data_IF_050304309464
#
_entry.id   IF_050304309464
#
_cell.length_a   1.000
_cell.length_b   1.000
_cell.length_c   1.000
_cell.angle_alpha   90.00
_cell.angle_beta   90.00
_cell.angle_gamma   90.00
#
_symmetry.space_group_name_H-M   'P 1'
#
loop_
_entity.id
_entity.type
_entity.pdbx_description
1 polymer ?
#
# COMPACT_ATOMS: atom_id res chain seq x y z
N UNK A 1 -4.73 28.63 62.68
CA UNK A 1 -4.62 28.26 61.52
C UNK A 1 -3.69 27.26 60.94
N UNK A 2 -2.66 26.24 61.48
CA UNK A 2 -2.28 25.37 61.43
C UNK A 2 -2.70 23.88 60.88
N UNK A 3 -3.53 23.62 61.40
CA UNK A 3 -4.70 22.60 61.04
C UNK A 3 -5.01 22.51 59.44
N UNK A 4 -5.57 23.81 58.90
CA UNK A 4 -6.07 23.89 58.18
C UNK A 4 -5.22 24.00 56.83
N UNK A 5 -4.20 24.11 57.11
CA UNK A 5 -2.96 24.71 55.89
C UNK A 5 -2.18 22.74 55.80
N UNK A 6 -2.30 22.00 56.42
CA UNK A 6 -2.18 20.68 57.14
C UNK A 6 -2.83 19.64 56.11
N UNK A 7 -4.18 20.20 56.37
CA UNK A 7 -5.27 19.02 55.78
C UNK A 7 -5.13 19.74 54.14
N UNK A 8 -5.15 20.44 53.63
CA UNK A 8 -5.14 20.83 52.13
C UNK A 8 -3.79 20.42 51.75
N UNK A 9 -2.52 20.43 53.20
CA UNK A 9 -1.42 20.17 51.91
C UNK A 9 -1.23 18.24 51.42
N UNK A 10 -1.85 17.77 52.51
CA UNK A 10 -2.29 16.54 52.37
C UNK A 10 -3.12 15.78 51.17
N UNK A 11 -3.78 16.64 51.23
CA UNK A 11 -5.39 16.06 49.86
C UNK A 11 -4.52 16.28 48.50
N UNK A 12 -3.64 17.63 48.56
CA UNK A 12 -2.92 18.15 47.02
C UNK A 12 -1.71 16.98 47.03
N UNK A 13 -1.40 16.67 48.07
CA UNK A 13 -0.02 15.10 47.81
C UNK A 13 -1.14 13.58 47.35
N UNK A 14 -2.27 13.46 48.19
CA UNK A 14 -2.85 12.39 47.45
C UNK A 14 -3.63 12.59 45.87
N UNK A 15 -3.52 13.65 45.94
CA UNK A 15 -4.25 14.37 44.50
C UNK A 15 -3.25 13.92 43.36
N UNK A 16 -2.21 14.44 43.73
CA UNK A 16 -0.66 14.16 42.83
C UNK A 16 -0.43 12.87 42.83
N UNK A 17 -0.61 11.81 43.55
CA UNK A 17 -0.13 10.40 43.64
C UNK A 17 -1.36 9.88 43.17
N UNK A 18 -2.15 10.00 43.24
CA UNK A 18 -3.41 9.68 42.32
C UNK A 18 -3.54 10.03 41.00
N UNK A 19 -3.24 11.45 40.51
CA UNK A 19 -3.29 11.55 39.03
C UNK A 19 -1.77 10.67 38.17
N UNK A 20 -0.77 10.60 39.19
CA UNK A 20 0.73 9.65 38.41
C UNK A 20 0.02 8.24 38.32
N UNK A 21 -0.42 7.81 39.01
CA UNK A 21 -1.44 5.96 38.91
C UNK A 21 -2.31 5.81 37.98
N UNK A 22 -3.03 7.12 37.70
CA UNK A 22 -3.78 7.17 35.84
C UNK A 22 -2.88 7.34 35.25
N UNK A 23 -2.03 7.96 35.29
CA UNK A 23 -1.09 8.58 33.99
C UNK A 23 -0.41 7.33 33.96
N UNK A 24 -0.01 6.31 34.67
CA UNK A 24 0.90 5.21 34.26
C UNK A 24 -0.22 3.97 33.76
N UNK A 25 -1.67 4.29 34.17
CA UNK A 25 -2.48 3.24 33.69
C UNK A 25 -2.62 3.64 32.50
N UNK A 26 -3.10 4.92 32.20
CA UNK A 26 -3.48 5.27 31.05
C UNK A 26 -2.35 5.20 30.12
N UNK A 27 -1.32 5.14 30.19
CA UNK A 27 -0.14 4.96 29.44
C UNK A 27 0.07 3.67 28.97
N UNK A 28 -0.11 2.68 29.98
CA UNK A 28 -0.27 1.48 29.93
C UNK A 28 -0.95 0.66 29.18
N UNK A 29 -2.52 1.24 29.21
CA UNK A 29 -3.44 0.78 28.33
C UNK A 29 -3.21 1.56 26.58
N UNK A 30 -2.70 2.46 26.78
CA UNK A 30 -2.42 3.11 25.35
C UNK A 30 -1.31 2.06 24.45
N UNK A 31 -0.25 1.41 25.46
CA UNK A 31 0.33 0.92 24.63
C UNK A 31 -0.32 -0.28 24.25
N UNK A 32 -0.71 -1.02 25.21
CA UNK A 32 -1.78 -2.52 24.86
C UNK A 32 -2.43 -2.30 23.62
N UNK A 33 -2.82 -1.33 23.71
CA UNK A 33 -3.84 -0.88 22.38
C UNK A 33 -2.97 -0.01 21.14
N UNK A 34 -2.17 0.02 21.03
CA UNK A 34 -1.31 0.31 20.13
C UNK A 34 -0.51 -0.81 19.59
N UNK A 35 0.00 -1.83 20.56
CA UNK A 35 0.45 -3.39 20.23
C UNK A 35 -0.68 -3.85 19.12
N UNK A 36 -2.10 -4.13 19.79
CA UNK A 36 -2.61 -4.71 18.96
C UNK A 36 -2.92 -4.26 18.05
N UNK A 37 -2.55 -2.75 17.66
CA UNK A 37 -3.23 -1.99 15.88
C UNK A 37 -1.77 -2.40 15.36
N UNK A 38 -0.41 -1.68 15.77
CA UNK A 38 0.83 -2.23 15.17
C UNK A 38 1.21 -3.43 14.61
N UNK A 39 1.52 -3.78 13.43
CA UNK A 39 1.83 -4.59 12.73
C UNK A 39 3.37 -4.46 11.96
N UNK A 40 4.62 -5.38 12.01
CA UNK A 40 5.42 -5.12 11.37
C UNK A 40 5.42 -5.41 10.19
N UNK A 41 4.67 -6.28 10.05
CA UNK A 41 4.06 -7.48 8.53
C UNK A 41 2.54 -7.54 8.80
N UNK A 42 1.70 -6.91 7.31
CA UNK A 42 0.62 -7.93 7.51
C UNK A 42 0.51 -9.27 6.82
N UNK A 43 0.07 -10.61 7.18
CA UNK A 43 -0.04 -11.89 7.19
C UNK A 43 -1.57 -12.39 7.23
N UNK A 44 -1.51 -13.45 7.16
CA UNK A 44 -2.49 -15.25 7.46
C UNK A 44 -3.18 -14.56 8.80
N UNK A 45 -2.36 -14.59 9.56
CA UNK A 45 -2.95 -14.35 11.17
C UNK A 45 -3.44 -13.31 11.38
N UNK A 46 -3.32 -11.65 10.30
CA UNK A 46 -3.69 -10.42 10.49
C UNK A 46 -5.36 -10.43 10.40
N UNK A 47 -6.24 -9.38 11.70
CA UNK A 47 -7.47 -9.56 11.00
C UNK A 47 -7.55 -9.04 9.73
N UNK A 48 -8.82 -9.18 9.21
CA UNK A 48 -9.24 -8.68 7.84
C UNK A 48 -9.21 -7.16 8.22
N UNK A 49 -9.03 -6.63 6.82
CA UNK A 49 -9.42 -4.56 7.11
C UNK A 49 -8.24 -4.03 6.76
N UNK A 50 -8.59 -3.21 6.61
CA UNK A 50 -7.47 -1.47 6.49
C UNK A 50 -6.65 -1.05 6.83
N UNK A 51 -5.40 -1.24 6.32
CA UNK A 51 -4.03 -1.16 7.09
C UNK A 51 -3.66 0.04 6.09
N UNK A 52 -2.97 1.00 6.81
CA UNK A 52 -2.40 2.12 6.24
C UNK A 52 -0.64 2.34 7.02
N UNK A 53 0.17 1.94 6.13
CA UNK A 53 1.60 2.23 6.43
C UNK A 53 1.85 3.28 7.46
N UNK A 54 2.14 3.58 8.80
CA UNK A 54 2.47 4.68 9.31
C UNK A 54 4.06 4.92 9.33
N UNK A 55 4.98 5.79 8.26
CA UNK A 55 5.82 6.34 7.81
C UNK A 55 6.79 6.35 9.25
N UNK A 56 5.97 7.29 10.25
CA UNK A 56 7.05 7.77 11.88
C UNK A 56 7.59 6.53 12.18
N UNK A 57 6.62 5.32 12.52
CA UNK A 57 6.58 4.26 13.28
C UNK A 57 7.13 2.87 12.48
N UNK A 58 7.34 3.16 11.34
CA UNK A 58 7.84 2.06 10.19
C UNK A 58 7.04 0.76 10.61
N UNK A 59 5.47 0.88 10.66
CA UNK A 59 4.56 -0.01 10.76
C UNK A 59 3.75 0.19 10.40
N UNK A 60 2.68 -1.11 9.65
CA UNK A 60 1.21 -0.81 9.56
C UNK A 60 0.10 -0.78 10.61
N UNK A 61 -0.40 0.23 10.27
CA UNK A 61 -1.67 0.56 11.61
C UNK A 61 -2.74 -0.19 11.02
N UNK A 62 -3.51 -1.28 11.70
CA UNK A 62 -4.83 -1.47 11.60
C UNK A 62 -5.95 -0.23 12.12
N UNK A 63 -6.89 -0.30 11.26
CA UNK A 63 -7.68 0.79 11.10
C UNK A 63 -8.96 0.21 11.53
N UNK A 64 -9.03 0.15 13.23
CA UNK A 64 -9.99 0.15 13.71
C UNK A 64 -11.54 0.61 13.52
N UNK A 65 -13.02 0.10 13.34
CA UNK A 65 -13.98 0.38 12.62
C UNK A 65 -13.97 1.23 11.82
N UNK A 66 -13.54 1.26 10.68
CA UNK A 66 -13.39 2.47 9.65
C UNK A 66 -14.91 2.60 8.92
N UNK A 67 -15.95 2.07 9.32
CA UNK A 67 -16.93 2.39 9.04
C UNK A 67 -17.67 1.38 8.04
N UNK A 68 -18.74 1.00 7.81
CA UNK A 68 -19.39 0.03 7.04
C UNK A 68 -19.02 0.12 5.59
N UNK A 69 -19.01 1.13 5.05
CA UNK A 69 -18.37 1.29 3.64
C UNK A 69 -16.95 1.19 2.92
N UNK A 70 -17.41 0.98 1.50
CA UNK A 70 -16.36 0.87 0.54
C UNK A 70 -15.21 2.05 1.09
N UNK A 71 -13.85 1.51 1.42
CA UNK A 71 -12.86 2.67 2.03
C UNK A 71 -12.06 3.05 0.04
N UNK A 72 -12.28 4.58 0.07
CA UNK A 72 -12.24 5.60 -1.11
C UNK A 72 -11.38 6.38 -0.54
N UNK A 73 -9.87 6.61 -1.26
CA UNK A 73 -9.13 7.82 -1.09
C UNK A 73 -9.64 9.35 -1.11
N UNK A 74 -9.77 10.08 0.04
CA UNK A 74 -10.21 11.24 -0.77
C UNK A 74 -9.24 12.77 -0.08
N UNK A 75 -8.64 11.92 0.12
CA UNK A 75 -7.26 13.00 0.39
C UNK A 75 -6.44 12.83 -0.39
N UNK A 76 -5.77 14.10 -0.87
CA UNK A 76 -5.26 14.26 -2.29
C UNK A 76 -3.62 13.53 -2.16
N UNK A 77 -3.32 13.14 -3.58
CA UNK A 77 -2.25 12.64 -3.15
C UNK A 77 -1.89 11.21 -4.04
N UNK A 78 -0.98 10.20 -4.19
CA UNK A 78 -0.82 9.21 -4.37
C UNK A 78 -1.31 7.63 -3.86
N UNK A 79 -1.90 6.90 -3.57
CA UNK A 79 -1.95 5.60 -3.20
C UNK A 79 -1.87 4.14 -4.07
N UNK A 80 -1.08 3.45 -3.08
CA UNK A 80 -0.48 2.48 -3.55
C UNK A 80 -0.91 1.38 -2.59
N UNK A 81 -2.01 0.83 -3.47
CA UNK A 81 -3.18 -0.35 -2.51
C UNK A 81 -2.69 -1.45 -2.54
N UNK A 82 -2.55 -2.60 -1.96
CA UNK A 82 -2.05 -4.05 -1.72
C UNK A 82 -3.23 -4.65 -1.64
N UNK A 83 -4.05 -5.55 -2.42
CA UNK A 83 -5.37 -6.65 -2.17
C UNK A 83 -4.78 -7.57 -1.68
N UNK A 84 -4.42 -8.01 -0.87
CA UNK A 84 -4.35 -9.70 -0.49
C UNK A 84 -4.96 -10.02 0.28
N UNK A 85 -4.91 -11.62 0.24
CA UNK A 85 -6.19 -12.75 0.71
C UNK A 85 -5.45 -13.76 1.44
N UNK A 86 -5.91 -13.69 2.90
CA UNK A 86 -4.92 -14.99 3.34
C UNK A 86 -4.80 -16.26 3.18
N UNK A 87 -5.77 -16.47 2.38
CA UNK A 87 -5.57 -17.84 1.92
C UNK A 87 -4.95 -18.09 0.23
N UNK A 88 -4.17 -16.71 -0.17
CA UNK A 88 -3.74 -16.96 -1.16
C UNK A 88 -2.11 -17.00 -1.53
N UNK A 89 -1.70 -18.40 -1.77
CA UNK A 89 -0.07 -18.43 -1.60
C UNK A 89 0.75 -17.72 -3.24
N UNK A 90 -0.01 -17.23 -4.06
CA UNK A 90 0.51 -15.93 -4.71
C UNK A 90 0.79 -14.43 -3.74
N UNK A 91 0.02 -14.74 -3.13
CA UNK A 91 0.23 -13.04 -2.41
C UNK A 91 1.18 -13.02 -1.46
N UNK A 92 1.48 -14.40 -0.30
CA UNK A 92 2.73 -14.77 0.37
C UNK A 92 3.66 -15.14 -0.30
N UNK A 93 4.20 -15.18 -1.89
CA UNK A 93 4.92 -15.33 -2.70
C UNK A 93 5.87 -13.66 -2.93
N UNK A 94 4.45 -12.59 -2.81
CA UNK A 94 4.39 -10.75 -2.85
C UNK A 94 4.90 -10.48 -2.27
N UNK A 95 4.82 -10.63 -0.77
CA UNK A 95 4.68 -10.05 0.73
C UNK A 95 6.32 -9.57 0.78
N UNK A 96 7.65 -10.33 0.69
CA UNK A 96 8.54 -9.87 0.70
C UNK A 96 8.92 -8.74 -0.31
N UNK A 97 8.63 -8.88 -1.70
CA UNK A 97 8.71 -7.71 -2.28
C UNK A 97 7.80 -6.39 -1.51
N UNK A 98 7.01 -6.97 -1.56
CA UNK A 98 6.07 -5.46 -1.27
C UNK A 98 6.48 -4.81 0.34
N UNK A 99 6.70 -5.46 1.56
CA UNK A 99 6.99 -5.07 2.54
C UNK A 99 8.50 -4.15 2.48
N UNK A 100 9.42 -5.26 1.92
CA UNK A 100 10.48 -4.47 1.85
C UNK A 100 10.67 -3.25 0.53
N UNK A 101 10.07 -3.09 -0.11
CA UNK A 101 9.61 -2.21 -1.37
C UNK A 101 9.44 -1.11 0.06
N UNK A 102 8.20 -1.42 0.06
CA UNK A 102 7.36 -0.12 1.15
C UNK A 102 7.99 0.43 2.24
N UNK A 103 8.78 -0.45 2.98
CA UNK A 103 9.94 0.38 3.84
C UNK A 103 10.88 1.00 3.51
N UNK A 104 11.31 0.70 2.40
CA UNK A 104 12.87 1.36 1.77
C UNK A 104 12.05 2.89 1.20
N UNK A 105 10.64 3.01 0.84
CA UNK A 105 10.40 3.91 -0.40
C UNK A 105 9.36 4.77 0.32
N UNK A 106 8.75 4.35 1.35
CA UNK A 106 7.54 5.03 1.68
C UNK A 106 8.12 6.19 2.80
N UNK A 107 9.38 6.12 3.47
CA UNK A 107 9.90 7.11 4.42
C UNK A 107 10.42 8.37 2.70
N UNK A 108 10.30 7.68 1.60
CA UNK A 108 11.14 8.95 0.38
C UNK A 108 9.85 9.39 -0.20
N UNK A 109 8.82 8.97 -0.25
CA UNK A 109 7.62 9.08 -1.03
C UNK A 109 6.48 10.01 -0.02
N UNK A 110 6.59 11.45 0.40
CA UNK A 110 6.10 12.11 1.42
C UNK A 110 4.62 12.14 1.00
N UNK A 111 4.35 12.46 -0.72
CA UNK A 111 3.17 12.47 -1.33
C UNK A 111 2.26 11.18 -1.67
N UNK A 112 3.00 9.69 -1.48
CA UNK A 112 1.82 8.48 -1.40
C UNK A 112 1.68 8.01 0.23
N UNK A 113 0.54 7.24 -0.33
CA UNK A 113 0.22 6.27 1.11
C UNK A 113 -0.05 4.86 0.32
N UNK A 114 0.50 4.02 1.65
CA UNK A 114 0.86 2.54 1.21
C UNK A 114 -0.52 2.13 2.04
N UNK A 115 -1.35 1.47 1.32
CA UNK A 115 -2.74 0.50 1.94
C UNK A 115 -2.55 -0.65 1.75
N UNK A 116 -3.01 -1.64 2.83
CA UNK A 116 -2.95 -2.91 2.99
C UNK A 116 -4.98 -3.05 2.96
N UNK A 117 -5.42 -3.87 1.81
CA UNK A 117 -6.77 -4.27 2.20
C UNK A 117 -6.77 -5.56 2.15
N UNK A 118 -7.27 -6.38 3.27
CA UNK A 118 -6.88 -7.91 3.63
C UNK A 118 -8.19 -8.39 3.71
N UNK A 119 -8.45 -9.28 3.59
CA UNK A 119 -9.46 -10.42 3.24
C UNK A 119 -8.96 -12.06 3.47
N UNK A 120 -9.93 -13.20 3.75
CA UNK A 120 -9.52 -14.32 3.62
C UNK A 120 -10.05 -14.93 2.07
N UNK A 121 -10.35 -14.45 1.32
CA UNK A 121 -10.59 -14.90 -0.07
C UNK A 121 -11.36 -13.61 -1.18
N UNK A 122 -11.13 -12.80 -1.16
CA UNK A 122 -11.59 -11.71 -1.93
C UNK A 122 -13.16 -10.92 -1.17
N UNK A 123 -13.67 -10.26 -1.97
CA UNK A 123 -15.49 -10.06 -1.19
C UNK A 123 -16.35 -10.87 -0.87
N UNK A 124 -16.39 -12.38 -1.38
CA UNK A 124 -16.87 -13.64 -0.93
C UNK A 124 -16.63 -13.90 1.07
N UNK A 125 -15.70 -14.20 1.41
CA UNK A 125 -14.58 -14.46 1.99
C UNK A 125 -14.28 -13.57 2.88
N UNK A 126 -14.52 -12.73 3.77
CA UNK A 126 -13.93 -11.14 4.47
C UNK A 126 -14.89 -10.91 5.85
N UNK A 127 -14.31 -10.84 7.10
CA UNK A 127 -15.10 -10.67 8.31
C UNK A 127 -14.75 -9.28 8.42
N UNK A 128 -14.56 -8.31 7.13
CA UNK A 128 -14.21 -6.80 7.76
C UNK A 128 -15.18 -6.44 6.18
N UNK A 129 -16.07 -5.74 6.97
CA UNK A 129 -17.79 -5.19 5.60
C UNK A 129 -16.58 -4.15 5.29
N UNK A 130 -15.75 -2.82 5.91
CA UNK A 130 -15.26 -2.09 4.48
C UNK A 130 -14.22 -2.88 3.27
N UNK A 131 -13.18 -3.88 4.18
CA UNK A 131 -12.59 -4.74 3.10
C UNK A 131 -13.10 -5.64 2.08
N UNK A 132 -14.06 -6.05 2.09
CA UNK A 132 -15.08 -6.89 1.37
C UNK A 132 -15.98 -5.27 0.58
N UNK A 133 -16.36 -4.74 0.57
CA UNK A 133 -16.77 -3.63 -0.01
C UNK A 133 -15.33 -2.95 -0.64
N UNK A 134 -14.36 -2.48 -0.39
CA UNK A 134 -13.42 -1.92 -1.28
C UNK A 134 -13.31 -3.11 -2.31
N UNK A 135 -12.80 -4.35 -2.60
CA UNK A 135 -12.46 -5.51 -2.91
C UNK A 135 -13.57 -5.28 -4.25
N UNK A 136 -14.81 -4.77 -3.75
CA UNK A 136 -16.07 -4.72 -4.86
C UNK A 136 -16.23 -3.57 -5.87
N UNK A 137 -15.44 -2.44 -4.80
CA UNK A 137 -15.46 -1.16 -5.59
C UNK A 137 -14.66 -0.96 -6.59
N UNK A 138 -13.09 -1.73 -5.86
CA UNK A 138 -12.16 -1.60 -7.18
C UNK A 138 -12.29 -2.48 -8.33
N UNK A 139 -13.01 -3.72 -8.00
CA UNK A 139 -13.18 -4.94 -8.86
C UNK A 139 -12.10 -5.99 -8.96
N UNK A 140 -11.48 -5.87 -7.91
CA UNK A 140 -10.60 -6.74 -7.31
C UNK A 140 -10.97 -8.25 -7.65
N UNK A 141 -11.02 -8.61 -8.42
CA UNK A 141 -11.32 -10.60 -9.12
C UNK A 141 -9.85 -11.42 -8.60
N UNK A 142 -8.78 -10.70 -8.82
CA UNK A 142 -7.31 -12.05 -8.60
C UNK A 142 -6.11 -10.86 -7.45
N UNK A 143 -5.83 -11.79 -7.22
CA UNK A 143 -5.09 -11.57 -5.89
C UNK A 143 -3.48 -11.63 -6.24
N UNK A 144 -2.32 -11.54 -5.59
CA UNK A 144 -2.25 -10.33 -5.54
C UNK A 144 -2.70 -9.14 -6.48
N UNK A 145 -3.18 -8.16 -5.89
CA UNK A 145 -3.61 -7.15 -7.05
C UNK A 145 -3.19 -5.72 -6.70
N UNK A 146 -1.98 -4.78 -7.23
CA UNK A 146 -1.27 -3.85 -6.79
C UNK A 146 -2.79 -2.72 -7.55
N UNK A 147 -2.64 -1.99 -6.77
CA UNK A 147 -3.84 -0.46 -7.40
C UNK A 147 -3.38 0.51 -7.45
N UNK A 148 -3.04 1.25 -8.00
CA UNK A 148 -2.31 2.72 -8.41
C UNK A 148 -3.14 3.56 -8.43
N UNK A 149 -3.60 4.59 -7.78
CA UNK A 149 -4.75 5.84 -7.22
C UNK A 149 -4.37 7.00 -7.32
N UNK A 150 -4.25 8.21 -8.00
CA UNK A 150 -4.10 9.29 -8.09
C UNK A 150 -5.32 9.63 -7.77
N UNK A 151 -5.16 10.72 -6.67
CA UNK A 151 -6.38 11.69 -6.37
C UNK A 151 -6.10 13.34 -6.39
N UNK A 152 -6.73 14.04 -6.60
CA UNK A 152 -6.71 15.31 -6.66
C UNK A 152 -8.17 16.19 -6.40
N UNK A 153 -8.25 17.53 -5.79
CA UNK A 153 -9.21 17.77 -4.95
C UNK A 153 -10.50 16.92 -4.48
N UNK A 154 -9.67 16.12 -4.12
CA UNK A 154 -10.53 14.65 -3.37
C UNK A 154 -11.41 13.67 -4.09
N UNK A 155 -10.97 13.97 -5.58
CA UNK A 155 -11.50 12.73 -6.63
C UNK A 155 -10.72 12.39 -7.29
N UNK A 156 -10.71 10.58 -7.48
CA UNK A 156 -9.59 10.06 -8.48
C UNK A 156 -9.84 10.57 -10.12
N UNK A 157 -8.47 11.26 -10.20
CA UNK A 157 -8.29 11.45 -11.74
C UNK A 157 -7.59 10.48 -12.65
N UNK A 158 -6.98 9.70 -11.71
CA UNK A 158 -5.94 8.10 -12.67
C UNK A 158 -6.14 7.19 -11.55
N UNK A 159 -6.60 5.65 -11.81
CA UNK A 159 -6.18 4.43 -11.31
C UNK A 159 -5.11 3.50 -12.54
N UNK A 160 -4.43 3.09 -11.95
CA UNK A 160 -3.47 1.43 -12.41
C UNK A 160 -3.85 0.52 -11.88
N UNK A 161 -4.32 -0.33 -12.87
CA UNK A 161 -4.28 -2.01 -11.86
C UNK A 161 -3.27 -2.94 -12.24
N UNK A 162 -2.77 -3.91 -11.62
CA UNK A 162 -1.99 -4.90 -11.97
C UNK A 162 -2.08 -5.69 -10.72
N UNK A 163 -2.41 -6.73 -11.65
CA UNK A 163 -2.73 -8.20 -11.29
C UNK A 163 -2.10 -9.16 -11.00
N UNK A 164 -1.75 -9.76 -9.99
CA UNK A 164 -0.67 -10.76 -9.81
C UNK A 164 0.96 -10.39 -9.53
N UNK A 165 2.08 -11.32 -8.64
CA UNK A 165 3.05 -10.84 -8.28
C UNK A 165 3.58 -10.18 -8.88
N UNK A 166 4.52 -8.78 -8.59
CA UNK A 166 5.18 -8.41 -9.47
C UNK A 166 6.57 -8.00 -8.65
N UNK A 167 7.69 -8.54 -9.09
CA UNK A 167 9.05 -7.99 -9.05
C UNK A 167 9.51 -7.21 -8.57
N UNK A 168 10.65 -7.16 -7.65
CA UNK A 168 10.79 -5.42 -6.88
C UNK A 168 11.21 -4.36 -8.00
N UNK A 169 11.72 -4.97 -8.92
CA UNK A 169 12.02 -3.37 -10.68
C UNK A 169 10.98 -3.54 -10.86
N UNK A 170 9.69 -4.14 -11.36
CA UNK A 170 8.71 -4.19 -12.01
C UNK A 170 7.67 -2.90 -10.98
N UNK A 171 8.14 -3.36 -9.45
CA UNK A 171 7.46 -2.55 -8.22
C UNK A 171 7.62 -1.18 -8.52
N UNK A 172 8.92 -1.35 -8.20
CA UNK A 172 9.64 0.23 -8.22
C UNK A 172 9.58 0.85 -9.30
N UNK A 173 9.45 0.49 -10.59
CA UNK A 173 9.31 1.19 -11.80
C UNK A 173 7.59 2.01 -12.05
N UNK A 174 6.73 0.69 -11.42
CA UNK A 174 5.23 0.80 -11.13
C UNK A 174 5.08 1.97 -10.63
N UNK A 175 5.60 2.03 -9.32
CA UNK A 175 5.38 3.39 -8.11
C UNK A 175 6.08 4.51 -8.34
N UNK A 176 7.33 4.50 -8.69
CA UNK A 176 8.69 5.68 -9.07
C UNK A 176 8.00 6.35 -9.96
N UNK A 177 7.26 6.01 -11.41
CA UNK A 177 7.09 6.80 -12.12
C UNK A 177 5.10 7.14 -12.34
N UNK A 178 4.50 6.43 -10.91
CA UNK A 178 3.32 6.90 -11.03
C UNK A 178 2.90 8.25 -11.08
N UNK A 179 3.49 9.03 -10.32
CA UNK A 179 3.27 10.40 -10.07
C UNK A 179 3.14 11.12 -11.34
N UNK A 180 4.15 10.82 -12.24
CA UNK A 180 4.24 11.67 -13.76
C UNK A 180 3.34 11.12 -14.32
N UNK A 181 2.75 9.91 -14.66
CA UNK A 181 1.75 9.44 -15.25
C UNK A 181 0.30 9.90 -14.62
N UNK A 182 0.06 10.05 -13.55
CA UNK A 182 -1.19 11.04 -13.10
C UNK A 182 -0.88 12.48 -13.43
N UNK A 183 0.70 13.41 -13.61
CA UNK A 183 0.31 14.12 -14.18
C UNK A 183 0.19 14.53 -15.61
N UNK A 184 0.80 13.55 -16.18
CA UNK A 184 0.32 13.19 -17.71
C UNK A 184 -1.17 13.62 -18.18
N UNK A 185 -1.68 12.67 -17.47
CA UNK A 185 -3.44 12.54 -17.22
C UNK A 185 -4.22 14.06 -17.28
N UNK A 186 -3.06 14.93 -16.20
CA UNK A 186 -4.00 15.96 -15.86
C UNK A 186 -3.45 17.00 -16.78
N UNK A 187 -2.75 16.63 -17.60
CA UNK A 187 -2.61 17.81 -18.97
C UNK A 187 -3.37 17.50 -20.16
N UNK A 188 -3.55 16.07 -19.87
CA UNK A 188 -4.66 15.53 -21.44
C UNK A 188 -3.88 14.79 -21.91
N UNK A 189 -2.31 14.48 -21.87
CA UNK A 189 -1.63 13.68 -22.64
C UNK A 189 -1.81 11.91 -22.37
N UNK A 190 -1.46 10.79 -23.07
CA UNK A 190 -1.49 9.86 -23.34
C UNK A 190 -0.70 9.36 -22.36
N UNK A 191 -0.97 8.12 -21.79
CA UNK A 191 -0.64 7.30 -20.68
C UNK A 191 -0.25 6.52 -20.63
N UNK A 192 0.48 5.31 -20.79
CA UNK A 192 0.94 3.96 -21.15
C UNK A 192 0.93 3.67 -19.43
N UNK A 193 0.72 2.44 -19.39
CA UNK A 193 1.28 1.95 -18.16
C UNK A 193 2.59 1.20 -18.24
N UNK A 194 3.75 1.00 -17.60
CA UNK A 194 4.60 -0.15 -17.58
C UNK A 194 3.65 -1.54 -18.02
N UNK A 195 4.18 -2.12 -18.65
CA UNK A 195 4.32 -3.61 -18.68
C UNK A 195 4.89 -4.68 -17.77
N UNK A 196 4.23 -5.97 -17.36
CA UNK A 196 5.18 -6.83 -16.64
C UNK A 196 6.09 -7.21 -17.54
N UNK A 197 7.21 -7.99 -17.13
CA UNK A 197 8.41 -8.53 -17.74
C UNK A 197 7.74 -9.86 -18.76
N UNK A 198 6.37 -10.04 -18.04
CA UNK A 198 6.16 -11.47 -19.15
C UNK A 198 5.00 -10.93 -19.97
N UNK A 199 4.51 -9.43 -19.90
CA UNK A 199 3.63 -9.09 -20.94
C UNK A 199 4.53 -8.83 -22.01
N UNK A 200 6.15 -8.32 -21.98
CA UNK A 200 6.84 -8.02 -23.31
C UNK A 200 7.21 -9.13 -23.78
N UNK A 201 6.45 -9.23 -25.33
CA UNK A 201 6.49 -10.50 -26.25
C UNK A 201 7.73 -10.57 -26.35
N UNK A 202 8.21 -12.07 -26.87
CA UNK A 202 9.48 -12.36 -26.65
C UNK A 202 10.33 -11.71 -28.14
N UNK A 203 10.23 -11.65 -29.47
CA UNK A 203 10.71 -10.72 -29.81
C UNK A 203 10.87 -9.52 -29.32
N UNK A 204 10.52 -8.56 -28.75
CA UNK A 204 10.52 -7.64 -28.23
C UNK A 204 11.79 -7.25 -27.22
N UNK A 205 11.47 -8.46 -26.42
CA UNK A 205 12.96 -8.60 -25.20
C UNK A 205 14.28 -9.03 -26.82
N UNK A 206 14.57 -9.97 -27.08
CA UNK A 206 15.51 -10.28 -28.42
C UNK A 206 16.07 -9.09 -28.63
N UNK A 207 15.37 -8.44 -29.07
CA UNK A 207 15.54 -7.18 -30.05
C UNK A 207 16.38 -5.49 -28.51
N UNK A 208 15.82 -5.89 -27.41
CA UNK A 208 16.26 -4.99 -26.33
C UNK A 208 17.51 -5.68 -25.57
N UNK A 209 17.66 -7.50 -25.51
CA UNK A 209 19.07 -7.77 -25.26
C UNK A 209 20.35 -6.91 -26.57
N UNK A 210 19.58 -7.70 -27.37
CA UNK A 210 20.75 -6.92 -28.45
C UNK A 210 21.25 -5.87 -28.77
N UNK A 211 19.97 -4.50 -28.50
CA UNK A 211 20.28 -3.45 -27.97
C UNK A 211 21.36 -2.92 -26.96
N UNK A 212 21.29 -4.15 -25.96
CA UNK A 212 21.89 -3.60 -25.11
C UNK A 212 22.91 -4.35 -24.74
N UNK A 213 23.64 -5.10 -25.51
CA UNK A 213 24.78 -6.01 -26.00
C UNK A 213 25.51 -5.10 -27.21
N UNK A 214 24.91 -3.90 -27.57
CA UNK A 214 25.70 -3.29 -28.67
C UNK A 214 25.76 -4.18 -30.13
N UNK A 215 24.70 -4.86 -30.04
CA UNK A 215 24.87 -5.97 -31.29
C UNK A 215 23.97 -5.32 -32.25
N UNK A 216 24.40 -4.01 -32.83
CA UNK A 216 23.14 -3.77 -34.20
C UNK A 216 22.67 -4.25 -34.96
N UNK A 217 23.60 -5.15 -35.58
CA UNK A 217 23.68 -6.27 -36.94
C UNK A 217 22.66 -7.41 -36.46
N UNK A 218 22.53 -8.34 -35.13
CA UNK A 218 20.95 -8.73 -34.56
C UNK A 218 19.91 -7.73 -34.70
N UNK A 219 20.38 -6.65 -34.37
CA UNK A 219 18.54 -5.50 -33.98
C UNK A 219 18.29 -5.37 -35.33
N UNK A 220 19.31 -5.20 -36.41
CA UNK A 220 18.49 -5.14 -37.59
C UNK A 220 17.93 -6.09 -38.09
N UNK A 221 18.53 -7.56 -37.58
CA UNK A 221 17.78 -8.80 -38.36
C UNK A 221 16.36 -9.42 -37.92
N UNK A 222 16.08 -8.56 -36.40
CA UNK A 222 14.78 -8.78 -35.94
C UNK A 222 13.99 -7.64 -36.31
N UNK A 223 14.94 -6.51 -36.77
CA UNK A 223 13.36 -5.74 -37.46
C UNK A 223 12.89 -6.14 -39.02
N UNK A 224 13.97 -6.28 -39.53
CA UNK A 224 13.79 -6.90 -40.88
C UNK A 224 12.90 -7.90 -41.28
N UNK A 225 13.18 -8.96 -39.93
CA UNK A 225 12.17 -10.36 -39.82
C UNK A 225 10.41 -9.84 -39.81
N UNK A 226 9.93 -8.75 -38.79
CA UNK A 226 8.98 -8.15 -38.97
C UNK A 226 8.09 -7.66 -40.15
N UNK A 227 9.22 -7.17 -40.93
CA UNK A 227 8.17 -6.76 -42.35
C UNK A 227 7.71 -7.30 -43.42
N UNK A 228 8.70 -9.22 -43.75
CA UNK A 228 8.13 -9.73 -44.53
C UNK A 228 6.70 -10.94 -43.97
N UNK A 229 5.97 -10.16 -42.97
CA UNK A 229 5.43 -11.11 -42.65
C UNK A 229 3.45 -10.05 -42.73
N UNK A 230 3.93 -9.20 -43.28
CA UNK A 230 2.60 -7.85 -43.68
C UNK A 230 2.36 -8.31 -45.28
N UNK A 231 2.29 -9.81 -45.43
CA UNK A 231 2.14 -10.16 -46.82
C UNK A 231 1.00 -11.22 -46.90
#
# INVERSE_FOLDING_TARGET
MSKIRYGLQMSEQEDREISEILDRIARSLIKEKEKKLLHEVVNEESPHGLYIFDVSKSMWRYIENPGDEAWVPKEDGYYIIYFDNTACPACRRYDPTWFSFTKKYAPKLKDHKFVIILCEWFARRCKSPVASKTFKYFEVHASPTTMLVGVVNGKIVHKEKYEGVLKYDELSKVVLGFKERVEKVLRGEPVEKPLKSEEIPEEVAKILVALLSGDIEKVKQYLYKKEGRKG
#
